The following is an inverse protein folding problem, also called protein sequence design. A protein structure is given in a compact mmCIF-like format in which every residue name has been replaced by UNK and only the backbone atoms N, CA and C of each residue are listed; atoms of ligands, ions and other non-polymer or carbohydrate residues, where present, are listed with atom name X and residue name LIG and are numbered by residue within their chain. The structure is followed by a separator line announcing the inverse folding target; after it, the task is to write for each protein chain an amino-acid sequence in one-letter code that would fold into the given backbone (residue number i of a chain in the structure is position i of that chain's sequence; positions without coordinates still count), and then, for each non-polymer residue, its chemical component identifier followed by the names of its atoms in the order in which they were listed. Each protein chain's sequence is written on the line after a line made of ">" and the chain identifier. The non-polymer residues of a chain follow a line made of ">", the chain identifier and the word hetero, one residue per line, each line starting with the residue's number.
data_IF_992178078280
#
_entry.id   IF_992178078280
#
_cell.length_a   1.000
_cell.length_b   1.000
_cell.length_c   1.000
_cell.angle_alpha   90.00
_cell.angle_beta   90.00
_cell.angle_gamma   90.00
#
_symmetry.space_group_name_H-M   'P 1'
#
loop_
_entity.id
_entity.type
_entity.pdbx_description
1 polymer ?
#
# COMPACT_ATOMS: atom_id res chain seq x y z
N UNK A 1 -20.03 14.90 27.65
CA UNK A 1 -19.29 14.46 26.10
C UNK A 1 -17.69 14.48 26.33
N UNK A 2 -17.40 13.60 26.43
CA UNK A 2 -16.11 13.07 27.00
C UNK A 2 -15.07 13.28 25.17
N UNK A 3 -14.32 14.47 24.67
CA UNK A 3 -13.89 14.04 23.38
C UNK A 3 -12.87 12.73 23.71
N UNK A 4 -13.28 11.79 22.93
CA UNK A 4 -11.78 10.77 23.22
C UNK A 4 -10.57 10.98 22.64
N UNK A 5 -10.11 11.98 23.68
CA UNK A 5 -8.36 12.77 22.78
C UNK A 5 -7.84 11.83 22.39
N UNK A 6 -6.87 11.17 21.86
CA UNK A 6 -6.19 10.16 21.82
C UNK A 6 -4.98 11.05 22.74
N UNK A 7 -4.10 10.67 23.65
CA UNK A 7 -3.11 10.74 24.54
C UNK A 7 -2.33 11.14 23.29
N UNK A 8 -0.56 12.23 24.19
CA UNK A 8 0.21 12.06 23.21
C UNK A 8 0.97 10.63 22.96
N UNK A 9 1.09 10.04 24.08
CA UNK A 9 1.90 8.72 24.06
C UNK A 9 0.82 7.18 23.53
N UNK A 10 -0.37 7.37 23.17
CA UNK A 10 -0.86 6.27 22.38
C UNK A 10 -0.75 7.01 20.77
N UNK A 11 -0.87 8.45 20.67
CA UNK A 11 -0.79 8.58 19.52
C UNK A 11 0.98 8.35 19.13
N UNK A 12 2.10 9.24 19.55
CA UNK A 12 3.62 8.22 19.51
C UNK A 12 2.80 6.99 19.50
N UNK A 13 2.73 5.97 19.71
CA UNK A 13 2.17 4.13 19.61
C UNK A 13 1.91 3.93 17.93
N UNK A 14 0.94 4.65 18.13
CA UNK A 14 0.22 4.72 16.80
C UNK A 14 1.35 4.88 16.07
N UNK A 15 1.60 6.13 15.52
CA UNK A 15 2.70 6.70 14.51
C UNK A 15 3.87 5.89 15.13
N UNK A 16 4.67 5.32 15.30
CA UNK A 16 5.57 4.25 15.56
C UNK A 16 5.27 2.72 15.19
N UNK A 17 3.87 1.90 15.19
CA UNK A 17 3.51 0.78 14.89
C UNK A 17 3.47 1.26 13.28
N UNK A 18 2.69 2.08 12.88
CA UNK A 18 2.71 2.48 11.54
C UNK A 18 4.01 2.55 10.41
N UNK A 19 4.81 3.38 11.16
CA UNK A 19 6.20 3.03 10.68
C UNK A 19 6.94 1.65 10.52
N UNK A 20 6.61 0.94 11.66
CA UNK A 20 7.20 -0.52 11.32
C UNK A 20 6.84 -1.46 10.62
N UNK A 21 5.50 -1.07 10.50
CA UNK A 21 4.51 -1.90 9.49
C UNK A 21 5.29 -1.53 7.48
N UNK A 22 5.37 -0.26 7.31
CA UNK A 22 6.01 -0.18 6.42
C UNK A 22 7.36 -0.69 5.86
N UNK A 23 7.30 -1.87 5.61
CA UNK A 23 9.09 -2.51 5.18
C UNK A 23 9.70 -1.92 4.70
N UNK A 24 9.78 -0.65 3.97
CA UNK A 24 10.44 0.01 3.40
C UNK A 24 10.78 1.45 4.19
N UNK A 25 10.63 1.48 5.24
CA UNK A 25 10.79 2.69 6.43
C UNK A 25 11.73 2.17 7.27
N UNK A 26 12.98 2.13 7.73
CA UNK A 26 13.52 1.72 8.82
C UNK A 26 13.33 2.60 9.99
N UNK A 27 12.23 1.82 10.52
CA UNK A 27 11.80 2.58 11.63
C UNK A 27 13.00 2.82 12.91
N UNK A 28 13.85 1.91 12.83
CA UNK A 28 14.60 2.00 14.29
C UNK A 28 15.45 3.25 13.90
N UNK A 29 15.88 3.65 13.06
CA UNK A 29 16.49 4.94 12.53
C UNK A 29 15.40 6.48 12.66
N UNK A 30 14.30 6.48 12.80
CA UNK A 30 13.64 7.11 12.85
C UNK A 30 12.92 7.25 14.48
N UNK A 31 13.68 8.79 14.95
CA UNK A 31 12.50 9.13 16.69
C UNK A 31 11.34 9.81 16.42
N UNK A 32 10.42 9.34 16.89
CA UNK A 32 8.94 9.88 17.15
C UNK A 32 8.98 10.95 18.12
N UNK A 33 8.63 12.16 18.72
CA UNK A 33 8.33 12.66 20.02
C UNK A 33 7.13 13.07 19.28
N UNK A 34 5.72 13.12 20.29
CA UNK A 34 4.45 13.33 19.94
C UNK A 34 4.50 14.99 21.48
N UNK A 35 3.78 16.08 21.46
CA UNK A 35 3.66 16.44 22.14
C UNK A 35 2.08 17.65 21.70
N UNK A 36 1.38 17.82 22.51
CA UNK A 36 0.25 18.04 22.41
C UNK A 36 -0.39 17.88 21.12
N UNK A 37 -0.35 16.71 20.19
CA UNK A 37 -0.67 16.22 18.79
C UNK A 37 0.03 16.78 17.90
N UNK A 38 1.13 17.76 18.30
CA UNK A 38 2.48 17.53 17.16
C UNK A 38 3.26 16.85 16.98
N UNK A 39 3.55 16.36 16.06
CA UNK A 39 4.56 15.14 16.03
C UNK A 39 6.09 15.51 15.66
N UNK A 40 6.91 15.46 16.03
CA UNK A 40 8.42 15.71 15.79
C UNK A 40 8.76 14.57 15.24
N UNK A 41 9.56 14.10 14.23
CA UNK A 41 10.12 13.01 13.38
C UNK A 41 11.81 13.59 13.50
N UNK A 42 12.56 12.80 14.03
CA UNK A 42 13.95 12.81 14.03
C UNK A 42 14.88 11.78 13.53
N UNK A 43 16.12 11.80 13.01
CA UNK A 43 17.35 10.75 12.87
C UNK A 43 17.12 10.94 11.65
N UNK A 44 17.61 9.30 10.79
CA UNK A 44 17.83 9.09 9.62
C UNK A 44 16.70 8.48 8.82
N UNK A 45 16.74 8.84 7.11
CA UNK A 45 15.65 8.20 6.46
C UNK A 45 16.59 8.30 5.11
N UNK A 46 16.26 6.97 4.52
CA UNK A 46 17.06 6.86 3.24
C UNK A 46 16.10 7.33 1.85
N UNK A 47 17.09 7.97 0.76
CA UNK A 47 16.25 8.52 0.00
C UNK A 47 15.57 8.31 -1.18
N UNK A 48 15.11 7.07 -0.77
CA UNK A 48 13.98 5.63 -1.66
C UNK A 48 12.94 6.44 -0.97
N UNK A 49 12.76 7.15 -0.05
CA UNK A 49 11.69 7.97 0.70
C UNK A 49 11.41 9.50 -0.09
N UNK A 50 10.22 9.34 -0.68
CA UNK A 50 9.88 10.96 -0.63
C UNK A 50 9.23 11.37 0.40
N UNK A 51 9.66 12.55 1.42
CA UNK A 51 9.35 12.75 2.48
C UNK A 51 8.43 12.79 2.71
N UNK A 52 7.56 13.44 1.86
CA UNK A 52 6.02 13.73 1.22
C UNK A 52 5.08 12.38 1.35
N UNK A 53 5.51 11.15 1.62
CA UNK A 53 4.82 10.20 1.46
C UNK A 53 4.62 9.82 3.00
N UNK A 54 5.76 9.95 4.14
CA UNK A 54 5.65 9.34 5.59
C UNK A 54 4.65 10.78 6.19
N UNK A 55 4.93 12.03 5.77
CA UNK A 55 4.36 13.33 6.54
C UNK A 55 2.65 13.49 5.99
N UNK A 56 2.18 13.09 4.67
CA UNK A 56 0.77 12.29 4.11
C UNK A 56 0.36 11.58 4.85
N UNK A 57 0.73 10.38 4.97
CA UNK A 57 0.30 9.07 5.92
C UNK A 57 0.13 9.84 7.74
N UNK A 58 1.61 10.50 7.89
CA UNK A 58 0.87 10.42 9.48
C UNK A 58 0.17 11.07 9.79
N UNK A 59 -0.03 12.08 8.35
CA UNK A 59 -1.10 13.52 8.59
C UNK A 59 -2.43 12.92 9.10
N UNK A 60 -2.60 11.73 8.59
CA UNK A 60 -4.05 10.83 8.62
C UNK A 60 -4.44 10.35 9.46
N UNK A 61 -3.77 10.53 10.99
CA UNK A 61 -3.82 9.87 12.07
C UNK A 61 -4.71 10.90 12.78
N UNK A 62 -5.79 10.21 13.05
CA UNK A 62 -6.87 11.11 14.30
C UNK A 62 -5.93 10.92 15.38
N UNK A 63 -5.51 12.80 15.68
CA UNK A 63 -5.00 13.13 17.05
C UNK A 63 -4.10 13.99 16.19
N UNK A 64 -3.44 13.62 15.45
CA UNK A 64 -2.19 14.81 14.54
C UNK A 64 -2.82 16.36 14.40
N UNK A 65 -2.07 16.66 14.61
CA UNK A 65 -2.50 18.55 14.60
C UNK A 65 -1.50 19.36 13.40
N UNK A 66 0.01 18.96 13.90
CA UNK A 66 0.93 19.47 12.71
C UNK A 66 2.06 18.20 13.03
N UNK A 67 3.11 18.10 11.95
CA UNK A 67 3.97 17.21 11.93
C UNK A 67 5.52 18.55 11.47
N UNK A 68 6.66 18.27 12.11
CA UNK A 68 7.80 19.04 12.10
C UNK A 68 9.01 17.37 11.78
N UNK A 69 8.91 17.61 10.52
CA UNK A 69 9.69 16.75 9.88
C UNK A 69 11.67 17.08 10.28
N UNK A 70 11.97 16.72 10.76
CA UNK A 70 13.22 16.63 11.04
C UNK A 70 14.39 15.73 10.57
N UNK A 71 13.87 14.95 9.76
CA UNK A 71 14.36 13.84 9.11
C UNK A 71 15.85 14.16 8.13
N UNK A 72 16.52 13.72 8.80
CA UNK A 72 18.05 13.72 7.75
C UNK A 72 17.83 12.39 6.63
N UNK A 73 17.94 12.94 5.14
CA UNK A 73 18.12 12.00 4.36
C UNK A 73 19.93 11.90 4.17
N UNK A 74 19.84 10.48 4.24
CA UNK A 74 21.15 9.98 3.87
C UNK A 74 20.72 9.13 2.27
N UNK A 75 20.93 9.71 1.77
CA UNK A 75 21.41 9.53 0.64
C UNK A 75 22.78 8.64 0.22
N UNK A 76 22.71 7.64 0.23
CA UNK A 76 23.86 6.80 0.51
C UNK A 76 24.15 6.44 -1.15
N UNK A 77 25.43 7.48 -1.56
CA UNK A 77 25.80 7.73 -3.04
C UNK A 77 26.18 6.72 -3.39
N UNK A 78 25.88 5.66 -4.11
CA UNK A 78 25.67 5.59 -5.22
C UNK A 78 25.58 6.43 -6.44
N UNK A 79 26.18 6.92 -6.98
CA UNK A 79 25.67 7.74 -8.67
C UNK A 79 23.98 7.55 -8.87
N UNK A 80 23.24 7.91 -8.69
CA UNK A 80 22.15 7.99 -9.65
C UNK A 80 21.69 7.79 -10.39
N UNK A 81 21.00 6.21 -10.49
CA UNK A 81 21.10 5.54 -12.13
C UNK A 81 20.89 7.10 -12.45
N UNK A 82 21.55 7.12 -14.36
CA UNK A 82 20.47 7.66 -15.59
C UNK A 82 18.59 6.89 -15.74
N UNK A 83 18.38 7.88 -16.12
CA UNK A 83 16.59 7.14 -16.59
C UNK A 83 16.78 5.86 -16.98
N UNK A 84 17.76 5.57 -18.37
CA UNK A 84 17.93 5.05 -19.22
C UNK A 84 18.59 3.58 -17.93
N UNK A 85 19.38 4.04 -17.00
CA UNK A 85 19.95 2.82 -16.39
C UNK A 85 18.63 2.14 -14.90
N UNK A 86 17.75 3.48 -14.88
CA UNK A 86 16.71 2.38 -14.18
C UNK A 86 15.58 1.91 -14.94
N UNK A 87 15.68 2.71 -16.54
CA UNK A 87 14.98 1.13 -16.74
C UNK A 87 15.63 -0.09 -17.40
N UNK A 88 16.69 0.20 -17.70
CA UNK A 88 17.54 -0.97 -18.08
C UNK A 88 17.51 -2.39 -16.39
N UNK A 89 17.69 -1.92 -15.72
CA UNK A 89 17.64 -2.35 -13.97
C UNK A 89 16.16 -2.83 -13.90
N UNK A 90 15.00 -2.15 -14.28
CA UNK A 90 13.93 -2.63 -14.02
C UNK A 90 13.89 -3.72 -15.00
N UNK A 91 13.80 -3.46 -16.40
CA UNK A 91 14.03 -4.56 -17.09
C UNK A 91 14.34 -5.80 -17.04
N UNK A 92 15.56 -5.45 -16.01
CA UNK A 92 16.46 -6.44 -15.39
C UNK A 92 15.89 -7.45 -14.55
N UNK A 93 15.33 -7.22 -13.78
CA UNK A 93 14.49 -7.21 -12.48
C UNK A 93 13.15 -7.77 -12.92
N UNK A 94 12.34 -7.52 -13.65
CA UNK A 94 11.27 -8.10 -14.09
C UNK A 94 11.75 -9.49 -15.40
N UNK A 95 12.77 -9.62 -15.70
CA UNK A 95 12.87 -10.48 -16.39
C UNK A 95 13.46 -12.01 -15.82
N UNK A 96 14.62 -11.21 -14.53
CA UNK A 96 14.82 -12.46 -13.36
C UNK A 96 13.60 -13.07 -12.83
N UNK A 97 12.46 -12.51 -12.41
CA UNK A 97 11.13 -12.59 -11.55
C UNK A 97 10.37 -13.65 -12.30
N UNK A 98 10.77 -15.23 -12.41
CA UNK A 98 10.13 -16.25 -12.83
C UNK A 98 8.29 -15.79 -11.99
N UNK A 99 7.95 -15.32 -11.25
CA UNK A 99 6.72 -15.04 -11.23
C UNK A 99 6.16 -13.78 -11.90
N UNK A 100 6.84 -12.98 -12.64
CA UNK A 100 6.44 -12.04 -13.04
C UNK A 100 6.50 -12.39 -14.72
N UNK A 101 5.55 -12.63 -15.24
CA UNK A 101 5.34 -11.91 -16.85
C UNK A 101 5.36 -10.91 -17.54
N UNK A 102 6.25 -10.39 -17.94
CA UNK A 102 7.04 -9.10 -18.34
C UNK A 102 6.76 -9.10 -20.20
N UNK A 103 6.00 -9.92 -20.62
CA UNK A 103 5.80 -9.84 -22.12
C UNK A 103 5.20 -9.08 -22.76
N UNK A 104 3.87 -8.86 -21.72
CA UNK A 104 3.56 -7.57 -22.57
C UNK A 104 3.38 -6.28 -21.77
N UNK A 105 4.63 -5.80 -20.74
CA UNK A 105 4.63 -4.96 -20.47
C UNK A 105 6.06 -4.01 -20.45
N UNK A 106 5.55 -2.58 -20.90
CA UNK A 106 6.63 -1.67 -21.50
C UNK A 106 6.53 -0.41 -19.79
N UNK A 107 8.11 -0.38 -19.50
CA UNK A 107 8.28 0.84 -19.10
C UNK A 107 8.87 2.15 -19.84
N UNK A 108 8.96 3.32 -18.89
CA UNK A 108 9.51 4.01 -19.54
C UNK A 108 9.68 5.42 -17.80
N UNK A 109 10.67 5.56 -18.16
CA UNK A 109 11.49 6.69 -17.16
C UNK A 109 11.58 7.94 -17.34
N UNK A 110 11.31 8.76 -16.62
CA UNK A 110 11.49 10.02 -16.72
C UNK A 110 11.83 11.34 -15.50
N UNK A 111 12.74 11.30 -15.26
CA UNK A 111 13.48 12.03 -14.14
C UNK A 111 13.07 10.98 -12.40
N UNK A 112 13.29 9.81 -13.28
CA UNK A 112 12.90 9.08 -11.99
C UNK A 112 11.68 8.13 -11.12
N UNK A 113 10.62 8.81 -12.13
CA UNK A 113 9.60 8.43 -12.15
C UNK A 113 8.87 7.07 -13.34
N UNK A 114 8.77 6.43 -13.02
CA UNK A 114 8.52 4.96 -14.09
C UNK A 114 6.60 4.96 -14.21
N UNK A 115 6.73 5.01 -15.45
CA UNK A 115 5.61 5.31 -16.23
C UNK A 115 5.87 3.17 -16.59
N UNK A 116 4.45 2.66 -16.28
CA UNK A 116 4.26 0.89 -16.57
C UNK A 116 2.95 1.11 -17.67
N UNK A 117 3.23 1.05 -18.56
CA UNK A 117 2.09 0.10 -19.48
C UNK A 117 2.33 -1.47 -20.02
N UNK A 118 0.83 -1.91 -20.47
CA UNK A 118 0.83 -2.74 -20.98
C UNK A 118 -0.61 -4.00 -20.02
N UNK A 119 -0.30 -5.32 -20.35
CA UNK A 119 -1.01 -5.83 -19.75
C UNK A 119 -0.57 -6.83 -19.11
N UNK A 120 -1.47 -7.49 -17.49
CA UNK A 120 -1.43 -8.76 -16.99
C UNK A 120 -2.48 -9.65 -16.97
N UNK A 121 -1.89 -10.67 -16.59
CA UNK A 121 -2.74 -11.82 -16.25
C UNK A 121 -3.89 -11.74 -15.12
N UNK A 122 -3.07 -11.00 -14.15
CA UNK A 122 -4.41 -11.22 -12.49
C UNK A 122 -3.68 -9.48 -11.96
N UNK A 123 -5.00 -9.51 -10.96
CA UNK A 123 -4.20 -7.90 -10.51
C UNK A 123 -3.29 -7.81 -9.48
N UNK A 124 -3.11 -9.63 -9.16
CA UNK A 124 -1.75 -9.26 -8.09
C UNK A 124 -0.69 -9.14 -8.93
N UNK A 125 -0.68 -9.92 -10.13
CA UNK A 125 1.11 -9.71 -11.12
C UNK A 125 1.47 -7.96 -10.89
N UNK A 126 -0.16 -7.56 -10.93
CA UNK A 126 -0.06 -6.07 -11.70
C UNK A 126 0.29 -5.09 -10.00
N UNK A 127 0.17 -5.63 -9.26
CA UNK A 127 0.54 -5.23 -7.69
C UNK A 127 1.59 -5.66 -7.28
N UNK A 128 2.61 -6.83 -7.76
CA UNK A 128 4.08 -7.08 -7.63
C UNK A 128 4.94 -6.41 -8.32
N UNK A 129 4.58 -6.17 -9.90
CA UNK A 129 5.35 -5.42 -10.44
C UNK A 129 5.54 -3.97 -10.05
N UNK A 130 4.41 -3.45 -9.73
CA UNK A 130 4.26 -2.15 -9.00
C UNK A 130 5.42 -2.22 -7.68
N UNK A 131 5.25 -2.96 -6.87
CA UNK A 131 5.92 -3.27 -5.68
C UNK A 131 7.92 -3.83 -6.11
N UNK A 132 7.92 -4.61 -7.05
CA UNK A 132 9.10 -4.74 -7.62
C UNK A 132 9.99 -3.51 -7.69
N UNK A 133 8.62 -2.83 -8.53
CA UNK A 133 9.94 -1.27 -9.40
C UNK A 133 9.89 -0.22 -8.07
N UNK A 134 8.96 -0.25 -7.01
CA UNK A 134 9.79 0.84 -6.35
C UNK A 134 10.60 0.27 -5.19
N UNK A 135 11.75 -0.50 -5.43
CA UNK A 135 12.56 -1.14 -4.77
C UNK A 135 14.02 -1.27 -5.77
N UNK A 136 13.49 -0.44 -7.01
CA UNK A 136 15.01 -0.16 -8.02
C UNK A 136 15.58 0.99 -7.41
N UNK A 137 16.86 0.97 -7.63
CA UNK A 137 17.73 2.49 -6.82
C UNK A 137 17.42 3.46 -7.55
N UNK A 138 17.19 4.64 -7.94
CA UNK A 138 16.55 6.02 -8.68
C UNK A 138 15.32 6.08 -9.16
N UNK A 139 14.02 4.76 -8.52
CA UNK A 139 12.87 5.24 -8.44
C UNK A 139 12.60 5.99 -7.57
N UNK A 140 11.80 7.19 -7.91
CA UNK A 140 11.09 8.37 -7.30
C UNK A 140 9.50 8.54 -6.82
N UNK A 141 8.57 7.69 -8.07
CA UNK A 141 7.44 7.37 -8.28
C UNK A 141 7.18 6.11 -8.90
N UNK A 142 5.89 5.19 -9.29
CA UNK A 142 5.31 4.83 -9.93
C UNK A 142 4.49 5.16 -10.67
N UNK A 143 3.73 4.91 -11.40
CA UNK A 143 2.36 5.31 -12.49
C UNK A 143 2.07 3.91 -13.16
N UNK A 144 1.16 3.46 -12.50
CA UNK A 144 0.66 2.04 -12.89
C UNK A 144 -0.44 1.74 -13.71
N UNK A 145 -0.19 1.78 -15.03
CA UNK A 145 -1.45 1.82 -15.87
C UNK A 145 -1.76 0.47 -16.55
N UNK A 146 -1.20 -0.44 -15.86
CA UNK A 146 -1.02 -1.99 -16.48
C UNK A 146 -2.77 -2.10 -16.44
N UNK A 147 -3.15 -2.88 -17.60
CA UNK A 147 -4.63 -3.50 -17.87
C UNK A 147 -4.68 -4.97 -16.96
N UNK A 148 -5.70 -5.81 -16.73
CA UNK A 148 -5.72 -7.03 -16.22
C UNK A 148 -6.32 -7.78 -17.27
N UNK A 149 -6.21 -8.44 -17.99
CA UNK A 149 -6.43 -9.55 -19.23
C UNK A 149 -6.18 -11.01 -18.38
N UNK A 150 -7.77 -11.12 -17.79
CA UNK A 150 -8.30 -12.52 -17.33
C UNK A 150 -7.93 -13.19 -18.28
N UNK A 151 -6.99 -14.71 -18.17
CA UNK A 151 -6.98 -15.82 -18.81
C UNK A 151 -7.88 -17.07 -18.85
N UNK A 152 -9.26 -16.43 -17.81
CA UNK A 152 -9.72 -17.30 -17.55
C UNK A 152 -10.90 -16.09 -16.83
N UNK A 153 -12.48 -16.17 -17.33
CA UNK A 153 -13.52 -15.15 -16.87
C UNK A 153 -13.92 -15.93 -16.01
N UNK A 154 -14.03 -15.45 -14.79
CA UNK A 154 -14.56 -15.75 -13.45
C UNK A 154 -15.96 -15.34 -13.60
N UNK A 155 -16.93 -15.98 -13.21
CA UNK A 155 -18.44 -15.51 -13.22
C UNK A 155 -17.98 -14.69 -11.67
N UNK A 156 -18.77 -13.27 -11.91
CA UNK A 156 -18.15 -11.89 -10.42
C UNK A 156 -18.72 -12.60 -8.92
N UNK A 157 -20.34 -13.41 -9.36
CA UNK A 157 -20.62 -14.28 -8.17
C UNK A 157 -19.69 -15.36 -7.50
N UNK A 158 -18.99 -16.01 -8.45
CA UNK A 158 -18.08 -17.18 -7.58
C UNK A 158 -17.07 -16.36 -6.99
N UNK A 159 -16.57 -14.90 -7.31
CA UNK A 159 -15.21 -13.90 -7.01
C UNK A 159 -16.30 -13.56 -5.72
N UNK A 160 -17.14 -13.02 -5.98
CA UNK A 160 -17.92 -12.22 -4.74
C UNK A 160 -18.17 -13.66 -3.09
N UNK A 161 -18.81 -14.77 -3.82
CA UNK A 161 -18.88 -16.03 -2.90
C UNK A 161 -17.44 -16.33 -2.71
N UNK A 162 -16.61 -16.07 -3.30
CA UNK A 162 -15.11 -16.75 -2.66
C UNK A 162 -14.52 -15.24 -1.19
N UNK A 163 -14.26 -13.94 -1.86
CA UNK A 163 -14.42 -12.86 -0.86
C UNK A 163 -15.32 -13.21 0.38
N UNK A 164 -16.64 -13.73 0.20
CA UNK A 164 -17.54 -13.54 0.97
C UNK A 164 -17.35 -15.00 2.32
N UNK A 165 -17.30 -15.99 1.53
CA UNK A 165 -16.45 -17.20 2.48
C UNK A 165 -15.10 -17.32 3.24
N UNK A 166 -14.36 -15.95 2.76
CA UNK A 166 -13.06 -16.11 3.60
C UNK A 166 -13.46 -14.85 4.85
N UNK A 167 -14.26 -13.89 4.48
CA UNK A 167 -14.78 -12.54 5.05
C UNK A 167 -15.60 -14.00 6.28
N UNK A 168 -16.45 -14.93 6.17
CA UNK A 168 -17.40 -15.71 7.49
C UNK A 168 -16.57 -16.61 8.16
N UNK A 169 -15.52 -17.27 7.28
CA UNK A 169 -14.40 -18.08 7.61
C UNK A 169 -13.37 -17.37 9.00
N UNK A 170 -13.14 -15.97 8.70
CA UNK A 170 -12.10 -15.70 9.41
C UNK A 170 -12.54 -14.99 10.83
N UNK A 171 -13.56 -15.11 10.61
CA UNK A 171 -14.61 -14.64 12.37
C UNK A 171 -14.48 -13.32 12.80
N UNK A 172 -13.66 -12.64 12.16
CA UNK A 172 -12.87 -11.45 12.30
C UNK A 172 -14.37 -10.12 11.95
N UNK A 173 -15.11 -10.32 11.20
CA UNK A 173 -16.22 -9.53 11.25
C UNK A 173 -17.45 -9.75 11.12
N UNK A 174 -18.41 -9.17 12.07
CA UNK A 174 -19.84 -9.69 11.59
C UNK A 174 -20.41 -9.46 9.94
N UNK A 175 -20.25 -10.03 8.97
CA UNK A 175 -20.53 -9.78 8.04
C UNK A 175 -20.88 -8.85 7.41
N UNK A 176 -22.19 -8.33 7.87
CA UNK A 176 -23.64 -7.27 7.92
C UNK A 176 -22.94 -5.97 7.52
N UNK A 177 -21.53 -5.91 8.24
CA UNK A 177 -20.68 -4.62 8.30
C UNK A 177 -19.39 -4.11 7.28
N UNK A 178 -19.79 -5.45 6.50
CA UNK A 178 -18.58 -5.63 4.94
C UNK A 178 -19.40 -5.52 3.90
N UNK A 179 -19.80 -4.87 3.05
CA UNK A 179 -20.20 -5.37 1.89
C UNK A 179 -19.20 -4.96 0.92
N UNK A 180 -19.67 -6.69 0.59
CA UNK A 180 -18.58 -6.66 -1.30
C UNK A 180 -19.61 -6.81 -2.92
N UNK A 181 -19.24 -6.61 -3.35
CA UNK A 181 -19.74 -6.43 -4.82
C UNK A 181 -18.81 -6.51 -5.91
N UNK A 182 -19.16 -7.17 -6.48
CA UNK A 182 -18.21 -7.38 -7.65
C UNK A 182 -18.76 -7.03 -9.27
N UNK A 183 -18.10 -6.50 -10.23
CA UNK A 183 -18.64 -6.21 -11.34
C UNK A 183 -17.99 -6.06 -12.32
N UNK A 184 -17.83 -7.12 -13.40
CA UNK A 184 -16.62 -7.15 -14.71
C UNK A 184 -15.69 -7.46 -13.82
N UNK A 185 -15.21 -8.98 -12.71
CA UNK A 185 -14.17 -8.73 -12.15
C UNK A 185 -13.61 -7.38 -11.12
N UNK A 186 -14.20 -6.25 -11.11
CA UNK A 186 -14.13 -4.91 -10.66
C UNK A 186 -14.79 -5.28 -9.07
N UNK A 187 -14.00 -5.61 -8.03
CA UNK A 187 -14.12 -5.71 -6.31
C UNK A 187 -14.86 -4.51 -5.84
N UNK A 188 -15.33 -4.07 -5.23
CA UNK A 188 -15.97 -2.82 -4.22
C UNK A 188 -15.64 -3.45 -2.82
N UNK A 189 -14.88 -3.19 -1.93
CA UNK A 189 -15.37 -3.33 -0.30
C UNK A 189 -15.62 -1.77 0.39
N UNK A 190 -16.81 -2.04 1.03
CA UNK A 190 -17.62 -0.86 1.62
C UNK A 190 -18.03 -1.18 2.81
N UNK A 191 -18.01 -0.64 3.63
CA UNK A 191 -17.89 -0.71 5.87
C UNK A 191 -16.90 -0.49 6.20
N UNK A 192 -16.90 -1.38 7.23
CA UNK A 192 -16.25 -0.92 8.33
C UNK A 192 -15.22 -2.58 8.98
N UNK A 193 -14.11 -2.57 9.39
CA UNK A 193 -13.51 -3.64 10.03
C UNK A 193 -12.83 -2.93 11.54
N UNK A 194 -12.86 -3.75 12.91
CA UNK A 194 -12.56 -3.64 13.87
C UNK A 194 -11.00 -2.82 14.17
N UNK A 195 -10.05 -4.07 13.55
CA UNK A 195 -8.90 -3.77 13.92
C UNK A 195 -7.95 -3.81 12.13
N UNK A 196 -6.61 -2.95 12.18
CA UNK A 196 -6.18 -3.20 11.01
C UNK A 196 -5.91 -4.50 10.67
N UNK A 197 -5.49 -5.71 11.44
CA UNK A 197 -5.48 -6.83 11.20
C UNK A 197 -5.81 -7.37 10.02
N UNK A 198 -7.61 -7.10 10.55
CA UNK A 198 -8.67 -7.67 9.92
C UNK A 198 -8.82 -7.14 8.66
N UNK A 199 -8.45 -5.41 8.45
CA UNK A 199 -8.21 -4.78 6.92
C UNK A 199 -7.25 -5.34 5.89
N UNK A 200 -5.96 -5.28 6.40
CA UNK A 200 -4.60 -6.14 5.88
C UNK A 200 -5.11 -7.58 5.29
N UNK A 201 -5.26 -8.35 6.15
CA UNK A 201 -5.41 -9.68 5.77
C UNK A 201 -6.66 -9.67 5.12
N UNK A 202 -8.11 -9.20 5.03
CA UNK A 202 -9.07 -8.93 3.75
C UNK A 202 -8.40 -8.71 2.55
N UNK A 203 -7.78 -7.41 2.65
CA UNK A 203 -7.34 -7.01 1.40
C UNK A 203 -5.74 -7.98 0.47
N UNK A 204 -5.38 -8.63 1.81
CA UNK A 204 -4.29 -9.49 0.67
C UNK A 204 -5.08 -10.25 0.41
N UNK A 205 -6.29 -11.22 1.13
CA UNK A 205 -6.69 -12.13 0.51
C UNK A 205 -7.57 -11.62 -1.13
N UNK A 206 -8.01 -10.71 -1.11
CA UNK A 206 -8.75 -9.95 -2.28
C UNK A 206 -7.56 -9.95 -3.08
N UNK A 207 -6.55 -9.04 -3.02
CA UNK A 207 -5.55 -9.44 -4.16
C UNK A 207 -4.59 -10.50 -4.66
N UNK A 208 -5.04 -11.48 -4.26
CA UNK A 208 -4.52 -13.08 -4.68
C UNK A 208 -5.44 -14.03 -5.13
N UNK A 209 -6.65 -12.96 -4.65
CA UNK A 209 -8.20 -13.89 -5.27
C UNK A 209 -8.42 -13.78 -7.28
N UNK A 210 -8.27 -14.82 -7.45
CA UNK A 210 -8.02 -15.27 -9.10
C UNK A 210 -9.66 -14.43 -9.77
N UNK A 211 -9.48 -13.88 -11.09
CA UNK A 211 -10.76 -13.48 -11.57
C UNK A 211 -11.28 -11.88 -11.67
N UNK A 212 -9.84 -11.32 -10.42
CA UNK A 212 -9.94 -9.77 -9.96
C UNK A 212 -9.22 -9.05 -10.83
N UNK A 213 -9.89 -7.62 -11.68
CA UNK A 213 -8.89 -6.65 -12.79
C UNK A 213 -8.90 -5.14 -11.91
N UNK A 214 -9.58 -5.56 -10.69
CA UNK A 214 -9.25 -3.76 -10.05
C UNK A 214 -10.34 -4.26 -8.73
N UNK A 215 -9.44 -3.64 -7.94
CA UNK A 215 -9.87 -3.43 -6.05
C UNK A 215 -10.36 -1.82 -5.93
N UNK A 216 -10.78 -1.57 -5.19
CA UNK A 216 -11.72 -0.14 -4.89
C UNK A 216 -12.17 -1.15 -3.56
N UNK A 217 -11.25 -0.41 -2.64
CA UNK A 217 -11.10 -0.60 -0.95
C UNK A 217 -11.71 0.54 -0.16
N UNK A 218 -12.68 1.04 0.15
CA UNK A 218 -13.37 1.58 0.89
C UNK A 218 -13.65 1.62 2.24
N UNK A 219 -13.13 0.43 2.54
CA UNK A 219 -13.32 0.07 4.48
C UNK A 219 -12.75 0.96 5.33
N UNK A 220 -13.43 1.46 6.45
CA UNK A 220 -13.12 2.08 7.44
C UNK A 220 -12.90 1.37 8.83
N UNK A 221 -11.98 1.69 9.22
CA UNK A 221 -11.83 0.75 10.57
C UNK A 221 -12.60 1.63 12.26
N UNK A 222 -13.36 1.23 13.01
CA UNK A 222 -13.77 1.25 13.83
C UNK A 222 -14.09 0.23 15.07
N UNK A 223 -12.77 0.79 16.08
CA UNK A 223 -12.81 -0.21 17.31
C UNK A 223 -13.95 -0.68 17.86
N UNK A 224 -14.73 0.29 18.05
CA UNK A 224 -16.00 0.39 18.69
C UNK A 224 -17.32 -0.49 17.92
N UNK A 225 -17.14 -0.99 16.48
CA UNK A 225 -17.65 -1.57 15.68
C UNK A 225 -18.95 -0.42 14.77
N UNK A 226 -18.52 -1.21 13.69
CA UNK A 226 -19.81 0.21 12.65
C UNK A 226 -21.40 0.05 13.58
N UNK A 227 -21.40 1.12 13.18
CA UNK A 227 -22.97 1.37 13.63
C UNK A 227 -23.68 1.53 12.74
#
# INVERSE_FOLDING_TARGET
>A
MEVNTITDNELKNKIIKQLEWDSRIDASQIKVEVQDGEVTLTGTTTCLFENSVIVNELSKIAGVKKIINNLDMVCITEEIPSDEEIEKNIETLLNIDSTIDASNITIQVNRGVVYIKGTTNSFFQKKEVENAIYRVNGVRGVTNELAVLLTTKKEDKEIAEKITHYIKKSLLAKIDQINVTVNDGAVTLEGCVPHWQVYHSLNDFVKVTQGIKSIDNSLTIDPSGCK
#
